data_IF_489414899472
#
_entry.id   IF_489414899472
#
_cell.length_a   1.000
_cell.length_b   1.000
_cell.length_c   1.000
_cell.angle_alpha   90.00
_cell.angle_beta   90.00
_cell.angle_gamma   90.00
#
_symmetry.space_group_name_H-M   'P 1'
#
loop_
_entity.id
_entity.type
_entity.pdbx_description
1 polymer ?
#
# COMPACT_ATOMS: atom_id res chain seq x y z
N UNK A 1 14.07 -9.79 2.21
CA UNK A 1 13.52 -8.65 1.64
C UNK A 1 13.04 -7.80 2.86
N UNK A 2 13.53 -6.63 2.61
CA UNK A 2 12.84 -5.56 3.39
C UNK A 2 11.79 -5.26 3.39
N UNK A 3 10.47 -5.55 4.85
CA UNK A 3 9.52 -5.05 4.08
C UNK A 3 9.48 -3.65 4.47
N UNK A 4 8.62 -2.80 3.40
CA UNK A 4 8.58 -1.43 3.61
C UNK A 4 7.26 -1.16 3.83
N UNK A 5 7.01 -0.49 5.24
CA UNK A 5 6.07 0.03 6.02
C UNK A 5 5.51 1.17 5.26
N UNK A 6 4.12 1.14 5.45
CA UNK A 6 3.33 2.51 4.66
C UNK A 6 2.80 3.09 5.73
N UNK A 7 2.10 4.33 5.61
CA UNK A 7 1.36 5.02 6.97
C UNK A 7 0.27 6.33 5.98
N UNK A 8 -0.92 5.41 6.52
CA UNK A 8 -2.11 6.22 5.75
C UNK A 8 -2.45 7.16 6.97
N UNK A 9 -2.65 8.74 6.26
CA UNK A 9 -3.56 9.31 7.46
C UNK A 9 -4.61 9.09 7.63
N UNK A 10 -5.35 8.96 8.87
CA UNK A 10 -6.41 8.74 9.53
C UNK A 10 -7.44 9.62 9.36
N UNK A 11 -7.48 11.05 8.36
CA UNK A 11 -7.78 11.91 8.30
C UNK A 11 -8.32 12.23 6.86
N UNK A 12 -7.35 11.78 6.07
CA UNK A 12 -8.04 12.40 4.44
C UNK A 12 -7.71 10.79 4.06
N UNK A 13 -6.83 9.97 4.54
CA UNK A 13 -6.65 8.54 3.79
C UNK A 13 -5.54 8.99 2.86
N UNK A 14 -4.60 10.05 2.68
CA UNK A 14 -3.63 10.00 2.45
C UNK A 14 -2.05 9.13 2.59
N UNK A 15 -1.95 8.19 1.75
CA UNK A 15 -0.99 7.43 2.19
C UNK A 15 1.16 7.42 1.89
N UNK A 16 1.49 7.88 2.62
CA UNK A 16 2.97 7.80 2.40
C UNK A 16 3.88 6.60 2.22
N UNK A 17 4.86 6.31 1.43
CA UNK A 17 4.95 4.94 1.44
C UNK A 17 6.14 5.62 0.83
N UNK A 18 7.48 5.17 2.04
CA UNK A 18 9.32 5.29 1.80
C UNK A 18 9.76 5.09 0.18
N UNK A 19 8.96 4.22 -0.27
CA UNK A 19 9.76 3.89 -1.96
C UNK A 19 9.14 4.97 -3.08
N UNK A 20 8.27 6.01 -2.40
CA UNK A 20 7.78 7.18 -3.35
C UNK A 20 8.32 8.51 -2.82
N UNK A 21 8.60 8.42 -1.45
CA UNK A 21 8.91 9.78 -0.61
C UNK A 21 7.83 11.10 -1.02
N UNK A 22 8.18 12.09 -0.86
CA UNK A 22 7.58 13.34 -1.23
C UNK A 22 8.53 14.48 -1.76
N UNK A 23 8.90 14.21 -3.46
CA UNK A 23 10.31 14.97 -3.82
C UNK A 23 9.82 16.92 -3.91
N UNK A 24 8.43 17.01 -4.17
CA UNK A 24 7.86 18.18 -4.67
C UNK A 24 7.87 18.80 -2.62
N UNK A 25 7.54 18.05 -1.77
CA UNK A 25 8.07 18.57 -0.47
C UNK A 25 9.74 18.29 0.31
N UNK A 26 10.59 18.00 -0.50
CA UNK A 26 11.96 18.12 -0.29
C UNK A 26 12.05 16.67 0.76
N UNK A 27 10.83 15.32 0.23
CA UNK A 27 11.16 14.46 0.86
C UNK A 27 11.78 13.22 -0.21
N UNK A 28 13.01 12.99 -0.08
CA UNK A 28 13.07 11.96 -1.42
C UNK A 28 12.61 10.64 -1.12
N UNK A 29 12.65 9.88 -2.01
CA UNK A 29 11.87 8.28 -2.53
C UNK A 29 13.48 7.45 -1.43
N UNK A 30 13.25 6.66 -1.10
CA UNK A 30 13.74 5.82 0.46
C UNK A 30 13.75 6.79 1.28
N UNK A 31 13.11 7.68 1.62
CA UNK A 31 13.37 8.18 3.06
C UNK A 31 11.93 7.29 3.93
N UNK A 32 12.12 6.94 5.09
CA UNK A 32 11.80 5.81 6.03
C UNK A 32 10.71 7.04 6.64
N UNK A 33 9.30 6.60 7.01
CA UNK A 33 8.70 7.39 7.85
C UNK A 33 9.24 7.67 8.94
N UNK A 34 10.10 7.15 9.84
CA UNK A 34 10.68 7.46 11.12
C UNK A 34 11.72 8.10 10.55
N UNK A 35 11.78 8.66 9.59
CA UNK A 35 13.24 9.55 9.29
C UNK A 35 12.52 10.93 8.75
N UNK A 36 11.44 10.81 8.77
CA UNK A 36 11.35 12.00 8.20
C UNK A 36 10.69 13.44 9.77
N UNK A 37 10.98 14.66 9.18
CA UNK A 37 11.07 15.77 10.29
C UNK A 37 9.83 15.74 11.10
N UNK A 38 10.11 16.00 12.55
CA UNK A 38 8.97 15.66 13.37
C UNK A 38 7.95 17.09 13.04
N UNK A 39 8.13 18.04 11.99
CA UNK A 39 7.59 19.08 11.40
C UNK A 39 6.64 18.94 10.20
N UNK A 40 6.61 17.08 10.10
CA UNK A 40 6.30 16.55 9.11
C UNK A 40 5.02 16.95 8.53
N UNK A 41 4.02 17.10 7.47
CA UNK A 41 2.44 17.39 7.43
C UNK A 41 2.11 17.05 6.08
N UNK A 42 1.09 16.21 6.64
CA UNK A 42 -0.03 15.53 5.50
C UNK A 42 -0.34 16.73 4.34
N UNK A 43 0.37 16.34 3.09
CA UNK A 43 0.50 16.93 2.17
C UNK A 43 -0.91 17.36 1.37
N UNK A 44 -2.20 16.57 1.69
CA UNK A 44 -3.15 16.22 1.62
C UNK A 44 -4.30 17.74 2.35
N UNK A 45 -3.91 16.98 3.96
CA UNK A 45 -4.93 18.01 4.63
C UNK A 45 -4.48 18.89 5.52
N UNK A 46 -2.81 19.18 5.59
CA UNK A 46 -2.39 20.02 6.57
C UNK A 46 -1.82 19.35 7.88
N UNK A 47 -2.66 18.16 7.97
CA UNK A 47 -2.56 17.72 9.57
C UNK A 47 -1.00 17.14 9.85
N UNK A 48 -0.62 17.14 11.10
CA UNK A 48 1.38 17.96 11.53
C UNK A 48 1.30 16.37 12.52
N UNK A 49 2.56 15.62 12.83
CA UNK A 49 2.83 15.19 13.44
C UNK A 49 3.39 13.51 13.26
N UNK A 50 3.88 12.70 14.16
CA UNK A 50 4.43 11.56 13.55
C UNK A 50 4.33 10.42 15.11
N UNK A 51 4.22 9.26 14.68
CA UNK A 51 4.69 8.58 16.50
C UNK A 51 3.33 7.80 17.12
N UNK A 52 3.40 6.99 17.87
CA UNK A 52 2.76 5.49 18.05
C UNK A 52 1.89 6.16 18.65
N UNK A 53 0.47 5.42 18.70
CA UNK A 53 -0.87 5.27 19.12
C UNK A 53 -1.21 6.56 20.50
N UNK A 54 -1.65 7.44 19.81
CA UNK A 54 -2.55 8.87 20.52
C UNK A 54 -1.48 9.68 20.03
N UNK A 55 -1.74 10.42 18.97
CA UNK A 55 -1.35 11.89 18.27
C UNK A 55 -0.08 12.12 17.71
N UNK A 56 -0.63 12.47 16.46
CA UNK A 56 -1.61 12.76 15.35
C UNK A 56 -1.10 12.04 14.19
N UNK A 57 -2.61 11.66 13.48
CA UNK A 57 -2.66 11.93 12.19
C UNK A 57 -2.89 10.43 11.40
N UNK A 58 -1.60 9.66 11.51
CA UNK A 58 -1.18 8.27 10.90
C UNK A 58 -1.19 7.43 11.46
N UNK A 59 -1.66 6.02 10.65
CA UNK A 59 -1.80 4.82 11.20
C UNK A 59 -1.27 4.04 10.31
N UNK A 60 0.04 2.68 10.55
CA UNK A 60 0.32 1.37 9.94
C UNK A 60 -0.67 1.02 9.02
N UNK A 61 -0.33 1.56 7.55
CA UNK A 61 -1.28 0.48 6.66
C UNK A 61 -0.62 -0.30 5.81
N UNK A 62 -1.39 -1.43 6.32
CA UNK A 62 -1.06 -2.72 5.51
C UNK A 62 -2.04 -3.37 4.56
N UNK A 63 -2.48 -3.22 3.16
CA UNK A 63 -2.96 -3.42 1.93
C UNK A 63 -3.45 -5.41 2.65
N UNK A 64 -4.95 -5.57 2.41
CA UNK A 64 -5.12 -6.89 2.81
C UNK A 64 -5.72 -7.21 1.22
N UNK A 65 -5.56 -6.42 0.17
CA UNK A 65 -5.72 -7.21 -1.27
C UNK A 65 -5.24 -6.30 -2.22
N UNK A 66 -5.15 -7.13 -3.40
CA UNK A 66 -4.25 -6.25 -4.38
C UNK A 66 -5.20 -6.74 -5.90
N UNK A 67 -5.05 -5.50 -6.52
CA UNK A 67 -6.28 -5.89 -8.00
C UNK A 67 -5.22 -6.08 -9.41
N UNK A 68 -5.14 -7.24 -9.96
CA UNK A 68 -4.27 -7.22 -11.13
C UNK A 68 -5.33 -5.61 -11.83
N UNK A 69 -4.26 -5.24 -12.92
CA UNK A 69 -4.59 -4.17 -13.23
C UNK A 69 -4.87 -4.60 -14.84
N UNK A 70 -4.69 -5.61 -15.21
CA UNK A 70 -5.05 -6.14 -16.37
C UNK A 70 -6.23 -7.08 -16.73
N UNK A 71 -6.84 -7.70 -15.65
CA UNK A 71 -8.07 -8.94 -15.35
C UNK A 71 -8.58 -8.19 -14.31
N UNK A 72 -8.63 -7.14 -13.42
CA UNK A 72 -8.94 -6.72 -12.43
C UNK A 72 -9.39 -8.08 -10.82
N UNK A 73 -8.35 -9.22 -11.46
CA UNK A 73 -8.44 -10.14 -10.65
C UNK A 73 -7.97 -9.59 -9.03
N UNK A 74 -8.89 -9.51 -7.82
CA UNK A 74 -8.36 -9.26 -6.50
C UNK A 74 -7.85 -10.60 -5.91
N UNK A 75 -6.76 -10.30 -5.64
CA UNK A 75 -5.80 -11.05 -4.64
C UNK A 75 -5.98 -10.50 -2.82
N UNK A 76 -7.19 -11.34 -2.15
CA UNK A 76 -7.11 -11.09 -0.99
C UNK A 76 -6.30 -12.04 0.04
N UNK A 77 -5.41 -11.25 0.85
CA UNK A 77 -4.47 -12.28 1.62
C UNK A 77 -4.86 -12.90 2.97
N UNK A 78 -6.15 -12.56 3.18
CA UNK A 78 -6.73 -13.30 4.28
C UNK A 78 -8.02 -14.45 3.59
N UNK A 79 -7.28 -14.80 2.31
CA UNK A 79 -7.98 -16.06 1.58
C UNK A 79 -6.63 -16.97 1.23
N UNK A 80 -5.88 -15.56 1.00
CA UNK A 80 -4.59 -16.94 -0.22
C UNK A 80 -5.25 -17.42 -1.82
N UNK A 81 -4.53 -18.60 -2.15
CA UNK A 81 -4.46 -19.13 -3.07
C UNK A 81 -4.65 -20.68 -2.60
N UNK A 82 -4.88 -21.31 -1.73
CA UNK A 82 -4.69 -22.79 -1.15
C UNK A 82 -4.77 -23.65 -2.47
N UNK A 83 -5.72 -23.86 -3.25
CA UNK A 83 -5.65 -24.97 -4.91
C UNK A 83 -4.03 -24.12 -5.40
N UNK A 84 -3.40 -23.48 -5.53
CA UNK A 84 -2.40 -23.07 -5.93
C UNK A 84 -1.02 -23.22 -4.95
N UNK A 85 -1.03 -23.47 -3.26
CA UNK A 85 -0.20 -23.88 -2.92
C UNK A 85 0.46 -22.29 -1.90
N UNK A 86 -0.67 -21.57 -1.82
CA UNK A 86 -0.43 -19.94 -0.96
C UNK A 86 -1.69 -20.29 -0.18
N UNK A 87 -0.98 -20.27 1.18
CA UNK A 87 -1.77 -20.23 2.35
C UNK A 87 -2.99 -18.83 2.54
N UNK A 88 -3.80 -19.55 3.34
CA UNK A 88 -4.35 -17.74 3.79
C UNK A 88 -3.60 -16.84 4.79
N UNK A 89 -3.56 -16.26 4.80
CA UNK A 89 -2.64 -14.93 5.46
C UNK A 89 -1.47 -15.07 4.71
N UNK A 90 -0.96 -15.23 3.72
CA UNK A 90 -0.03 -14.92 2.85
C UNK A 90 -0.03 -13.30 2.37
N UNK A 91 1.03 -12.96 2.14
CA UNK A 91 1.01 -11.42 1.93
C UNK A 91 1.67 -11.11 0.61
N UNK A 92 0.76 -10.29 -0.38
CA UNK A 92 1.43 -10.41 -1.73
C UNK A 92 2.87 -10.20 -1.72
N UNK A 93 3.42 -9.00 -0.91
CA UNK A 93 4.87 -9.20 -0.88
C UNK A 93 5.67 -10.73 -1.12
N UNK A 94 5.18 -11.16 -0.15
CA UNK A 94 5.23 -12.94 0.08
C UNK A 94 5.16 -14.00 -0.64
N UNK A 95 4.36 -13.35 -2.04
CA UNK A 95 4.22 -14.47 -3.08
C UNK A 95 5.48 -14.60 -3.24
N UNK A 96 5.97 -16.04 -4.03
CA UNK A 96 6.61 -16.65 -4.64
C UNK A 96 7.22 -15.95 -6.34
N UNK A 97 8.20 -15.60 -7.00
CA UNK A 97 8.81 -14.72 -7.76
C UNK A 97 7.81 -15.43 -8.97
N UNK A 98 7.88 -16.52 -9.33
CA UNK A 98 6.99 -16.96 -9.64
C UNK A 98 5.66 -17.03 -9.70
N UNK A 99 5.06 -16.31 -9.23
CA UNK A 99 3.47 -16.00 -8.86
C UNK A 99 3.11 -15.31 -10.61
N UNK A 100 2.14 -15.79 -11.06
CA UNK A 100 1.39 -15.55 -12.00
C UNK A 100 -0.22 -15.09 -11.75
N UNK A 101 -0.74 -14.54 -12.41
CA UNK A 101 -1.93 -13.74 -11.83
C UNK A 101 -2.79 -15.49 -12.38
N UNK A 102 -3.96 -15.63 -11.48
CA UNK A 102 -4.40 -17.09 -11.58
C UNK A 102 -5.86 -16.58 -13.07
N UNK A 103 -5.57 -15.72 -13.35
CA UNK A 103 -7.06 -15.48 -14.47
C UNK A 103 -6.39 -14.78 -15.89
N UNK A 104 -5.43 -14.32 -16.00
CA UNK A 104 -5.26 -13.59 -17.19
C UNK A 104 -3.39 -14.32 -17.69
N UNK A 105 -3.08 -15.36 -16.31
CA UNK A 105 -1.46 -15.81 -16.69
C UNK A 105 -0.47 -14.48 -17.07
N UNK A 106 -1.22 -13.23 -17.79
CA UNK A 106 -0.26 -12.21 -17.88
C UNK A 106 0.67 -11.54 -16.39
N UNK A 107 1.91 -11.24 -16.51
CA UNK A 107 2.83 -10.77 -15.34
C UNK A 107 3.49 -9.63 -15.90
N UNK A 108 3.09 -8.53 -15.65
CA UNK A 108 4.15 -7.27 -16.10
C UNK A 108 4.67 -6.68 -15.08
N UNK A 109 4.54 -7.82 -13.77
CA UNK A 109 4.95 -6.83 -11.92
C UNK A 109 3.08 -6.32 -12.32
N UNK A 110 2.66 -6.57 -11.33
CA UNK A 110 1.60 -5.39 -10.69
C UNK A 110 1.33 -3.98 -11.16
N UNK A 111 1.12 -3.44 -11.44
CA UNK A 111 0.92 -2.23 -11.54
C UNK A 111 0.26 -1.59 -10.37
N UNK A 112 1.12 -0.96 -9.48
CA UNK A 112 0.76 -0.28 -8.07
C UNK A 112 -0.54 0.59 -8.98
N UNK A 113 -1.62 0.12 -8.62
CA UNK A 113 -3.07 0.65 -8.58
C UNK A 113 -2.99 0.68 -7.50
N UNK A 114 -3.07 1.78 -6.35
CA UNK A 114 -2.96 2.63 -5.05
C UNK A 114 -4.72 2.96 -5.07
N UNK A 115 -5.70 2.21 -4.52
CA UNK A 115 -7.17 2.77 -4.43
C UNK A 115 -7.98 2.36 -3.14
N UNK A 116 -8.92 2.95 -2.77
CA UNK A 116 -9.97 2.49 -2.17
C UNK A 116 -10.68 1.62 -1.93
N UNK A 117 -10.92 0.31 -1.40
CA UNK A 117 -12.06 -0.59 -1.50
C UNK A 117 -13.36 -0.11 -1.20
N UNK A 118 -14.27 0.27 -2.08
CA UNK A 118 -15.55 0.64 -1.20
C UNK A 118 -16.73 -0.42 -1.39
N UNK A 119 -17.95 -0.65 -1.23
CA UNK A 119 -18.79 -1.31 -1.12
C UNK A 119 -19.34 -1.68 -2.97
N UNK A 120 -18.83 -0.45 -3.79
CA UNK A 120 -19.08 -0.54 -5.07
C UNK A 120 -17.87 -0.71 -5.85
N UNK A 121 -17.05 -1.43 -5.39
CA UNK A 121 -16.20 -1.81 -5.78
C UNK A 121 -14.28 -1.00 -5.47
N UNK A 122 -13.16 -1.24 -6.22
CA UNK A 122 -12.12 0.00 -6.23
C UNK A 122 -12.07 0.80 -7.10
N UNK A 123 -11.68 1.80 -6.42
CA UNK A 123 -11.93 3.14 -6.81
C UNK A 123 -10.16 3.39 -6.37
N UNK A 124 -9.27 3.39 -7.57
CA UNK A 124 -7.88 3.82 -8.00
C UNK A 124 -7.89 5.45 -7.46
N UNK A 125 -6.78 5.58 -7.14
CA UNK A 125 -6.30 7.19 -6.36
C UNK A 125 -5.48 7.09 -7.90
N UNK A 126 -6.12 7.92 -8.59
CA UNK A 126 -5.77 9.33 -9.55
C UNK A 126 -4.84 9.84 -9.30
N UNK A 127 -3.81 10.01 -10.66
CA UNK A 127 -2.68 10.81 -10.21
C UNK A 127 -2.96 12.23 -10.89
#
# INVERSE_FOLDING_TARGET
MVRVRRYKCSVCGYIYSPLRGEPHNGIPAGTAFEDLPESYVCPICGMQGKGKIGKWGFDEWQPTRWICSVCGYVYDQKRGEPHRGIKAGTAFEDLPESYTCPVCALDPKISVQFGKVTKQGFEPLEF
#
